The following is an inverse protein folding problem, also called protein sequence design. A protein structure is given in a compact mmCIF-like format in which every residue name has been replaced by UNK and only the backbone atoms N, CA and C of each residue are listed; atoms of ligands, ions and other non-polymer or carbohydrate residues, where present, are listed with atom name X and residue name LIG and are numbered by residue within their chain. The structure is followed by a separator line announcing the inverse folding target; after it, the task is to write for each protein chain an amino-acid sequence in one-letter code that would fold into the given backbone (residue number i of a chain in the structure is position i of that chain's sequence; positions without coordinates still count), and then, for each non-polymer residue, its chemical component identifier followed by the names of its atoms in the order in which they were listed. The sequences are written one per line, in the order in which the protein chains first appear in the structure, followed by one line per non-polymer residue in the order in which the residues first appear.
data_IF_790679997650
#
_entry.id   IF_790679997650
#
_cell.length_a   1.000
_cell.length_b   1.000
_cell.length_c   1.000
_cell.angle_alpha   90.00
_cell.angle_beta   90.00
_cell.angle_gamma   90.00
#
_symmetry.space_group_name_H-M   'P 1'
#
loop_
_entity.id
_entity.type
_entity.pdbx_description
1 polymer ?
#
# COMPACT_ATOMS: atom_id res chain seq x y z
N UNK A 1 -10.93 -5.68 13.18
CA UNK A 1 -10.32 -4.92 12.49
C UNK A 1 -9.60 -5.44 11.53
N UNK A 2 -9.12 -5.57 9.95
CA UNK A 2 -8.43 -6.21 9.75
C UNK A 2 -6.49 -5.09 9.48
N UNK A 3 -7.47 -3.60 9.31
CA UNK A 3 -5.83 -3.07 9.20
C UNK A 3 -4.88 -2.86 10.89
N UNK A 4 -3.93 -3.50 11.15
CA UNK A 4 -3.51 -3.55 12.20
C UNK A 4 -2.08 -2.77 11.94
N UNK A 5 -0.74 -2.67 12.87
CA UNK A 5 0.41 -2.15 13.30
C UNK A 5 1.07 -2.93 12.30
N UNK A 6 1.57 -2.38 11.69
CA UNK A 6 2.59 -3.18 10.61
C UNK A 6 3.66 -4.03 11.28
N UNK A 7 3.96 -3.35 12.29
CA UNK A 7 5.15 -4.33 13.25
C UNK A 7 4.35 -5.56 14.35
N UNK A 8 3.02 -5.38 14.15
CA UNK A 8 2.12 -6.21 14.32
C UNK A 8 1.94 -7.73 13.66
N UNK A 9 2.59 -7.66 12.46
CA UNK A 9 2.11 -8.74 11.41
C UNK A 9 3.69 -9.56 11.69
N UNK A 10 3.36 -11.13 10.98
CA UNK A 10 4.35 -11.68 10.71
C UNK A 10 5.51 -11.78 9.49
N UNK A 11 6.42 -12.26 10.49
CA UNK A 11 7.71 -11.74 9.13
C UNK A 11 7.54 -12.47 8.19
N UNK A 12 6.81 -13.72 7.67
CA UNK A 12 6.25 -14.25 6.53
C UNK A 12 5.49 -13.47 5.64
N UNK A 13 4.83 -12.06 6.55
CA UNK A 13 4.09 -10.89 5.87
C UNK A 13 4.45 -11.24 4.59
N UNK A 14 3.50 -11.11 3.64
CA UNK A 14 3.41 -10.41 1.85
C UNK A 14 3.90 -9.26 2.00
N UNK A 15 5.13 -8.57 1.32
CA UNK A 15 4.78 -7.05 1.38
C UNK A 15 4.94 -6.75 0.10
N UNK A 16 4.30 -5.45 -0.27
CA UNK A 16 4.55 -4.83 -1.43
C UNK A 16 5.48 -3.45 -0.95
N UNK A 17 6.04 -2.42 -1.93
CA UNK A 17 6.35 -1.26 -1.28
C UNK A 17 6.41 -0.22 -2.91
N UNK A 18 5.74 1.06 -2.79
CA UNK A 18 5.55 1.40 -3.79
C UNK A 18 6.39 2.99 -3.07
N UNK A 19 7.14 3.31 -4.08
CA UNK A 19 8.15 4.51 -4.03
C UNK A 19 7.91 5.70 -5.02
N UNK A 20 6.61 6.86 -4.44
CA UNK A 20 6.25 7.72 -5.28
C UNK A 20 7.39 8.52 -5.98
N UNK A 21 7.56 9.54 -6.89
CA UNK A 21 8.26 9.71 -7.94
C UNK A 21 9.18 11.01 -7.47
N UNK A 22 8.09 11.71 -6.44
CA UNK A 22 8.60 12.81 -5.82
C UNK A 22 7.87 12.88 -4.45
N UNK A 23 8.07 13.68 -3.70
CA UNK A 23 7.66 13.63 -1.89
C UNK A 23 5.77 14.35 -2.26
N UNK A 24 5.77 13.63 -1.23
CA UNK A 24 4.22 14.35 -1.25
C UNK A 24 3.98 15.22 0.07
N UNK A 25 3.48 16.09 -0.56
CA UNK A 25 2.77 17.16 0.81
C UNK A 25 2.25 16.16 1.33
N UNK A 26 1.66 16.86 2.80
CA UNK A 26 0.92 16.12 4.08
C UNK A 26 -0.74 15.98 3.11
N UNK A 27 -0.99 17.07 2.39
CA UNK A 27 -2.52 17.25 1.97
C UNK A 27 -2.79 15.57 1.03
N UNK A 28 -1.63 15.65 -0.20
CA UNK A 28 -1.78 14.83 -0.50
C UNK A 28 -1.19 13.59 -0.19
N UNK A 29 -0.44 13.44 0.71
CA UNK A 29 -0.69 12.05 1.30
C UNK A 29 -1.56 11.64 2.35
N UNK A 30 -1.95 13.04 3.13
CA UNK A 30 -3.12 12.43 3.78
C UNK A 30 -4.47 12.12 2.70
N UNK A 31 -4.70 12.06 1.96
CA UNK A 31 -5.03 11.83 0.75
C UNK A 31 -5.07 10.24 0.24
N UNK A 32 -3.72 10.33 -0.33
CA UNK A 32 -3.06 9.29 -0.53
C UNK A 32 -4.06 8.05 0.55
N UNK A 33 -3.32 8.31 2.12
CA UNK A 33 -3.41 7.43 3.34
C UNK A 33 -4.66 7.15 3.42
N UNK A 34 -5.59 8.22 3.34
CA UNK A 34 -7.02 7.80 3.39
C UNK A 34 -8.40 6.79 2.49
N UNK A 35 -7.50 7.09 1.20
CA UNK A 35 -8.04 5.93 0.30
C UNK A 35 -7.10 4.51 0.47
N UNK A 36 -5.88 4.16 0.76
CA UNK A 36 -5.67 3.32 1.29
C UNK A 36 -5.99 2.42 2.18
N UNK A 37 -6.12 2.92 3.45
CA UNK A 37 -6.80 2.94 4.40
C UNK A 37 -8.44 2.14 4.37
N UNK A 38 -9.12 3.13 3.47
CA UNK A 38 -10.49 2.56 2.97
C UNK A 38 -10.67 1.37 2.13
N UNK A 39 -9.12 1.46 1.30
CA UNK A 39 -9.08 0.14 0.80
C UNK A 39 -9.17 -1.04 1.31
N UNK A 40 -8.00 -1.12 2.29
CA UNK A 40 -7.50 -2.28 3.56
C UNK A 40 -8.72 -2.51 4.02
N UNK A 41 -9.17 -1.95 5.04
CA UNK A 41 -10.40 -1.95 5.69
C UNK A 41 -11.49 -3.17 5.14
N UNK A 42 -11.42 -3.16 3.88
CA UNK A 42 -12.66 -3.94 3.00
C UNK A 42 -11.45 -5.06 2.00
N UNK A 43 -10.61 -4.81 2.06
CA UNK A 43 -9.77 -6.08 1.71
C UNK A 43 -9.75 -7.24 1.91
N UNK A 44 -10.04 -8.58 0.98
CA UNK A 44 -10.91 -9.42 1.11
C UNK A 44 -10.69 -10.67 0.27
N UNK A 45 -10.20 -11.73 0.53
CA UNK A 45 -9.66 -12.78 -0.36
C UNK A 45 -10.89 -13.98 -0.01
N UNK A 46 -11.53 -14.05 -0.84
CA UNK A 46 -12.61 -15.71 -1.51
C UNK A 46 -13.96 -15.24 -0.36
N UNK A 47 -13.87 -13.81 -0.15
CA UNK A 47 -14.96 -13.73 0.74
C UNK A 47 -13.73 -13.37 2.17
N UNK A 48 -13.52 -14.24 2.46
CA UNK A 48 -12.30 -13.87 3.79
C UNK A 48 -11.39 -12.50 3.88
N UNK A 49 -11.78 -11.60 5.20
CA UNK A 49 -10.95 -10.45 5.16
C UNK A 49 -9.68 -10.73 5.24
N UNK A 50 -9.04 -9.83 5.32
CA UNK A 50 -7.24 -10.43 4.99
C UNK A 50 -6.44 -9.20 6.33
N UNK A 51 -6.07 -9.77 7.19
CA UNK A 51 -5.11 -8.66 8.31
C UNK A 51 -4.18 -8.13 7.22
N UNK A 52 -4.02 -6.81 7.35
CA UNK A 52 -3.03 -6.04 6.50
C UNK A 52 -2.84 -4.79 7.10
N UNK A 53 -1.55 -3.98 6.69
CA UNK A 53 -0.89 -2.90 7.35
C UNK A 53 -0.39 -2.22 6.30
N UNK A 54 -0.40 -0.87 6.62
CA UNK A 54 0.45 0.08 5.54
C UNK A 54 0.92 0.88 6.50
N UNK A 55 2.31 1.48 5.89
CA UNK A 55 3.01 2.15 6.23
C UNK A 55 3.60 3.46 5.63
N UNK A 56 3.60 4.86 6.03
CA UNK A 56 4.23 5.91 5.21
C UNK A 56 5.39 6.42 5.59
N UNK A 57 6.76 6.36 4.81
CA UNK A 57 8.39 6.72 5.21
C UNK A 57 8.95 7.66 3.85
N UNK A 58 9.70 8.48 4.73
CA UNK A 58 10.62 9.45 4.21
C UNK A 58 9.36 10.61 2.61
N UNK A 59 8.06 10.33 2.90
CA UNK A 59 7.64 11.65 2.40
C UNK A 59 7.07 10.54 0.56
N UNK A 60 7.38 9.19 1.02
CA UNK A 60 7.68 8.46 -0.46
C UNK A 60 7.12 7.35 -0.60
N UNK A 61 7.10 6.70 0.54
CA UNK A 61 7.04 5.21 0.19
C UNK A 61 6.14 4.45 0.83
N UNK A 62 4.83 4.13 0.21
CA UNK A 62 4.08 3.61 0.71
C UNK A 62 4.43 1.91 0.94
N UNK A 63 4.04 1.53 2.11
CA UNK A 63 4.28 -0.15 1.91
C UNK A 63 3.18 -0.60 2.78
N UNK A 64 2.93 -1.72 1.84
CA UNK A 64 1.13 -2.35 1.98
C UNK A 64 1.69 -3.93 2.30
N UNK A 65 1.60 -4.25 3.52
CA UNK A 65 1.52 -5.80 4.07
C UNK A 65 0.37 -6.47 4.37
N UNK A 66 0.57 -7.78 3.98
CA UNK A 66 -1.03 -8.65 4.21
C UNK A 66 0.00 -10.13 5.41
N UNK A 67 -0.90 -10.55 5.90
CA UNK A 67 -0.89 -11.53 6.78
C UNK A 67 -1.08 -12.84 5.66
N UNK A 68 -0.69 -13.76 5.19
CA UNK A 68 -1.16 -15.21 4.26
C UNK A 68 -1.42 -16.10 5.52
N UNK A 69 -1.60 -15.99 6.58
CA UNK A 69 -1.97 -17.48 6.90
C UNK A 69 -3.16 -18.40 7.19
N UNK A 70 -4.03 -16.65 6.75
CA UNK A 70 -5.66 -16.92 6.86
C UNK A 70 -6.33 -17.12 5.39
N UNK A 71 -5.86 -16.00 4.85
CA UNK A 71 -6.39 -16.12 3.51
C UNK A 71 -5.17 -15.47 2.68
N UNK A 72 -4.51 -16.42 1.51
CA UNK A 72 -3.55 -14.99 0.87
C UNK A 72 -4.29 -13.85 -0.35
N UNK A 73 -3.85 -12.94 -0.13
CA UNK A 73 -4.35 -12.20 -1.62
C UNK A 73 -3.88 -12.83 -2.61
N UNK A 74 -5.02 -12.54 -3.49
CA UNK A 74 -5.64 -13.50 -4.40
C UNK A 74 -5.00 -12.09 -5.66
N UNK A 75 -5.06 -13.03 -7.11
CA UNK A 75 -4.29 -11.98 -8.44
C UNK A 75 -4.93 -10.70 -8.05
N UNK A 76 -6.45 -11.10 -8.64
CA UNK A 76 -7.43 -9.83 -8.72
C UNK A 76 -7.77 -9.27 -7.50
N UNK A 77 -7.34 -9.48 -6.35
CA UNK A 77 -7.43 -8.57 -5.35
C UNK A 77 -6.06 -7.25 -5.32
N UNK A 78 -5.27 -8.11 -5.69
CA UNK A 78 -3.65 -7.40 -6.25
C UNK A 78 -4.50 -6.33 -7.20
N UNK A 79 -4.27 -6.95 -8.23
CA UNK A 79 -4.14 -6.29 -9.53
C UNK A 79 -5.92 -4.46 -9.06
N UNK A 80 -7.23 -5.07 -7.96
CA UNK A 80 -7.93 -3.78 -7.55
C UNK A 80 -6.84 -2.89 -7.03
N UNK A 81 -5.94 -3.30 -6.06
CA UNK A 81 -5.10 -2.97 -5.05
C UNK A 81 -4.00 -1.33 -6.13
N UNK A 82 -3.39 -2.07 -7.37
CA UNK A 82 -2.99 -1.40 -8.27
C UNK A 82 -3.54 -0.56 -9.00
N UNK A 83 -4.58 -0.85 -9.42
CA UNK A 83 -5.64 0.13 -10.11
C UNK A 83 -6.26 0.95 -9.05
N UNK A 84 -6.43 0.75 -8.09
CA UNK A 84 -6.59 2.06 -6.92
C UNK A 84 -5.73 2.93 -6.99
N UNK A 85 -4.38 2.17 -6.76
CA UNK A 85 -3.31 3.82 -6.67
C UNK A 85 -3.06 4.09 -7.97
N UNK A 86 -2.93 3.32 -9.11
CA UNK A 86 -3.02 4.10 -10.42
C UNK A 86 -4.18 5.40 -10.70
N UNK A 87 -5.24 4.94 -10.03
CA UNK A 87 -6.54 6.34 -10.36
C UNK A 87 -5.66 7.45 -8.99
N UNK A 88 -5.44 6.92 -7.92
CA UNK A 88 -4.66 8.37 -7.11
C UNK A 88 -3.54 8.81 -7.86
N UNK A 89 -2.48 8.17 -8.83
CA UNK A 89 -1.61 8.79 -9.28
C UNK A 89 -1.63 9.82 -10.58
N UNK A 90 -3.01 9.79 -10.63
CA UNK A 90 -3.91 10.50 -11.63
C UNK A 90 -4.77 11.45 -10.73
N UNK A 91 -4.93 11.43 -9.91
CA UNK A 91 -5.93 12.53 -8.98
C UNK A 91 -4.68 13.59 -8.41
N UNK A 92 -3.32 12.74 -8.08
CA UNK A 92 -2.61 13.29 -7.79
C UNK A 92 -1.43 14.37 -8.47
N UNK A 93 -1.64 13.53 -9.29
CA UNK A 93 -0.05 14.26 -10.59
C UNK A 93 1.01 13.62 -10.01
N UNK A 94 0.97 12.38 -9.37
CA UNK A 94 2.57 11.83 -9.42
C UNK A 94 2.60 10.24 -9.49
N UNK A 95 3.58 9.83 -10.17
CA UNK A 95 3.45 8.40 -10.48
C UNK A 95 4.45 7.73 -8.70
N UNK A 96 3.46 6.37 -8.59
CA UNK A 96 3.38 5.44 -7.17
C UNK A 96 3.84 3.91 -8.04
N UNK A 97 3.40 3.74 -8.56
CA UNK A 97 3.28 2.18 -9.31
C UNK A 97 4.19 1.71 -10.42
N UNK A 98 4.34 3.29 -11.34
CA UNK A 98 5.62 2.46 -12.28
C UNK A 98 6.86 1.77 -11.73
N UNK A 99 7.26 1.22 -12.78
CA UNK A 99 8.66 0.42 -12.33
C UNK A 99 9.62 1.56 -12.87
N UNK A 100 11.05 0.62 -12.84
CA UNK A 100 12.46 1.16 -12.94
C UNK A 100 12.70 1.78 -12.04
N UNK A 101 12.25 2.59 -11.11
CA UNK A 101 12.88 3.96 -10.55
C UNK A 101 14.04 3.18 -9.62
N UNK A 102 14.94 3.70 -9.05
CA UNK A 102 16.12 3.43 -8.41
C UNK A 102 15.38 4.85 -7.23
N UNK A 103 15.71 4.74 -5.87
CA UNK A 103 15.94 5.46 -4.65
C UNK A 103 16.97 5.17 -4.25
N UNK A 104 18.39 6.34 -4.21
CA UNK A 104 19.51 6.86 -3.31
C UNK A 104 19.07 7.75 -2.33
N UNK A 105 19.88 6.81 -0.97
CA UNK A 105 19.83 8.25 0.35
C UNK A 105 21.46 7.93 0.47
N UNK A 106 22.21 8.97 0.57
CA UNK A 106 23.53 9.25 1.27
C UNK A 106 23.59 8.75 2.53
N UNK A 107 24.38 8.29 3.04
CA UNK A 107 24.22 8.37 4.68
C UNK A 107 24.53 9.81 5.50
#
# INVERSE_FOLDING_TARGET
MPLVDIDSLPDDARVWVFGSERPLDDASATRLLGVVDQYLSRWAAHGEPLTSARSWRDDRFLTIAVDQRTAGASGCSIDALFRQLQTLERELGVSIVGGGRIFYRDA
#
